data_IF_930780292494
#
_entry.id   IF_930780292494
#
_cell.length_a   1.000
_cell.length_b   1.000
_cell.length_c   1.000
_cell.angle_alpha   90.00
_cell.angle_beta   90.00
_cell.angle_gamma   90.00
#
_symmetry.space_group_name_H-M   'P 1'
#
loop_
_entity.id
_entity.type
_entity.pdbx_description
1 polymer ?
#
# COMPACT_ATOMS: atom_id res chain seq x y z
N UNK A 1 -9.54 8.45 -22.29
CA UNK A 1 -9.60 8.48 -21.29
C UNK A 1 -8.91 6.88 -20.54
N UNK A 2 -8.01 7.83 -19.60
CA UNK A 2 -7.13 6.45 -19.20
C UNK A 2 -7.81 5.25 -18.19
N UNK A 3 -7.50 4.46 -18.49
CA UNK A 3 -8.11 2.94 -17.78
C UNK A 3 -7.79 2.93 -16.55
N UNK A 4 -8.76 3.08 -15.65
CA UNK A 4 -8.35 3.25 -14.18
C UNK A 4 -7.42 2.47 -13.43
N UNK A 5 -7.02 0.65 -13.92
CA UNK A 5 -5.86 -0.08 -13.57
C UNK A 5 -4.73 0.12 -14.21
N UNK A 6 -4.77 1.15 -15.41
CA UNK A 6 -3.42 1.33 -15.88
C UNK A 6 -2.75 2.83 -14.88
N UNK A 7 -3.84 3.88 -14.27
CA UNK A 7 -3.45 4.99 -13.94
C UNK A 7 -2.95 4.20 -12.17
N UNK A 8 -3.65 3.35 -11.91
CA UNK A 8 -3.32 2.69 -10.35
C UNK A 8 -1.58 2.18 -11.33
N UNK A 9 -1.25 1.41 -11.76
CA UNK A 9 -0.32 0.74 -12.43
C UNK A 9 0.86 1.86 -12.33
N UNK A 10 0.72 2.86 -13.69
CA UNK A 10 1.60 3.53 -14.17
C UNK A 10 2.00 4.61 -12.67
N UNK A 11 1.63 4.37 -11.53
CA UNK A 11 2.14 4.91 -10.14
C UNK A 11 3.17 4.12 -9.38
N UNK A 12 3.27 2.72 -9.87
CA UNK A 12 4.23 2.01 -9.38
C UNK A 12 4.01 1.11 -8.12
N UNK A 13 5.06 1.33 -7.73
CA UNK A 13 5.03 1.36 -5.94
C UNK A 13 4.50 2.89 -4.73
N UNK A 14 4.14 3.80 -5.55
CA UNK A 14 3.37 4.95 -5.25
C UNK A 14 1.67 4.64 -4.60
N UNK A 15 1.59 4.33 -3.70
CA UNK A 15 -0.43 4.26 -3.59
C UNK A 15 -0.83 5.59 -4.18
N UNK A 16 -2.16 5.53 -4.97
CA UNK A 16 -3.20 6.44 -5.51
C UNK A 16 -3.92 6.83 -4.44
N UNK A 17 -4.81 8.14 -4.15
CA UNK A 17 -5.78 8.28 -3.66
C UNK A 17 -7.16 8.06 -4.55
N UNK A 18 -8.24 8.18 -4.11
CA UNK A 18 -9.25 8.15 -4.67
C UNK A 18 -9.58 8.92 -5.65
N UNK A 19 -9.10 10.16 -4.72
CA UNK A 19 -9.40 11.74 -5.66
C UNK A 19 -8.46 11.58 -6.91
N UNK A 20 -7.28 11.19 -7.16
CA UNK A 20 -6.23 11.25 -8.00
C UNK A 20 -7.15 10.17 -8.97
N UNK A 21 -7.37 9.02 -8.72
CA UNK A 21 -8.32 7.84 -9.80
C UNK A 21 -9.33 8.64 -10.48
N UNK A 22 -10.27 9.59 -9.49
CA UNK A 22 -11.48 10.39 -10.37
C UNK A 22 -10.55 11.57 -11.55
N UNK A 23 -9.67 11.71 -10.74
CA UNK A 23 -9.13 13.16 -11.73
C UNK A 23 -8.64 12.89 -13.14
N UNK A 24 -7.72 11.54 -12.62
CA UNK A 24 -7.57 11.13 -14.19
C UNK A 24 -8.39 10.50 -14.94
N UNK A 25 -9.05 9.93 -14.44
CA UNK A 25 -9.59 8.55 -15.36
C UNK A 25 -10.61 9.88 -16.07
N UNK A 26 -11.07 10.71 -15.83
CA UNK A 26 -12.02 11.78 -16.32
C UNK A 26 -13.53 11.29 -15.59
N UNK A 27 -13.87 9.90 -14.82
CA UNK A 27 -14.83 8.98 -14.35
C UNK A 27 -15.60 9.62 -13.83
N UNK A 28 -16.88 10.04 -13.19
CA UNK A 28 -17.62 10.14 -12.29
C UNK A 28 -17.28 9.62 -10.66
N UNK A 29 -17.31 10.12 -9.53
CA UNK A 29 -16.75 10.09 -8.08
C UNK A 29 -17.45 8.30 -8.24
N UNK A 30 -18.87 7.84 -8.35
CA UNK A 30 -19.43 6.91 -8.28
C UNK A 30 -19.02 5.82 -9.11
N UNK A 31 -18.78 6.34 -10.27
CA UNK A 31 -18.16 5.01 -11.47
C UNK A 31 -16.65 4.52 -11.43
N UNK A 32 -15.87 5.93 -10.95
CA UNK A 32 -14.71 5.52 -10.59
C UNK A 32 -14.61 4.80 -9.35
N UNK A 33 -15.38 4.35 -8.37
CA UNK A 33 -15.17 3.75 -7.45
C UNK A 33 -15.81 2.09 -7.27
N UNK A 34 -17.05 2.50 -8.58
CA UNK A 34 -17.24 1.13 -8.98
C UNK A 34 -16.26 0.13 -9.82
N UNK A 35 -15.87 0.78 -10.65
CA UNK A 35 -14.37 0.20 -11.28
C UNK A 35 -13.70 0.10 -10.02
N UNK A 36 -12.93 0.67 -9.39
CA UNK A 36 -12.03 0.31 -8.66
C UNK A 36 -12.39 -0.97 -7.47
N UNK A 37 -13.79 -0.92 -7.46
CA UNK A 37 -14.12 -2.13 -6.01
C UNK A 37 -14.31 -3.74 -7.25
N UNK A 38 -14.64 -3.50 -8.51
CA UNK A 38 -14.50 -4.56 -9.48
C UNK A 38 -12.64 -4.97 -9.40
N UNK A 39 -11.99 -3.68 -9.64
CA UNK A 39 -10.86 -4.49 -9.52
C UNK A 39 -10.10 -5.09 -8.04
N UNK A 40 -10.77 -4.58 -6.91
CA UNK A 40 -10.36 -5.07 -5.71
C UNK A 40 -10.55 -6.50 -5.64
N UNK A 41 -12.31 -6.71 -6.03
CA UNK A 41 -12.83 -8.07 -5.85
C UNK A 41 -12.20 -9.27 -6.27
N UNK A 42 -11.20 -8.57 -7.84
CA UNK A 42 -10.69 -9.57 -8.62
C UNK A 42 -9.23 -9.59 -8.39
N UNK A 43 -8.60 -8.84 -7.21
CA UNK A 43 -7.70 -9.48 -6.38
C UNK A 43 -6.47 -8.37 -7.24
N UNK A 44 -6.81 -7.37 -8.28
CA UNK A 44 -5.36 -6.64 -8.95
C UNK A 44 -5.35 -5.24 -8.32
N UNK A 45 -6.21 -5.17 -7.40
CA UNK A 45 -5.35 -3.74 -6.52
C UNK A 45 -5.85 -4.24 -5.43
N UNK A 46 -5.04 -3.99 -4.70
CA UNK A 46 -5.10 -3.43 -3.15
C UNK A 46 -5.66 -2.49 -2.53
N UNK A 47 -6.56 -2.08 -1.55
CA UNK A 47 -7.28 -1.37 -0.88
C UNK A 47 -6.38 -1.15 0.49
N UNK A 48 -5.70 -0.04 0.87
CA UNK A 48 -4.91 0.98 2.08
C UNK A 48 -5.94 1.51 2.70
N UNK A 49 -5.63 1.78 3.80
CA UNK A 49 -6.48 3.23 4.72
C UNK A 49 -6.15 4.43 4.07
N UNK A 50 -7.01 5.36 4.54
CA UNK A 50 -7.14 6.55 4.40
C UNK A 50 -7.49 6.63 2.36
N UNK A 51 -8.35 5.77 1.80
CA UNK A 51 -8.69 5.56 0.44
C UNK A 51 -7.11 5.88 -0.41
N UNK A 52 -6.29 4.97 0.07
CA UNK A 52 -5.25 4.83 -0.95
C UNK A 52 -5.45 3.18 -1.50
N UNK A 53 -4.94 3.40 -2.86
CA UNK A 53 -5.13 1.80 -3.36
C UNK A 53 -3.65 1.87 -4.30
N UNK A 54 -3.17 0.45 -4.28
CA UNK A 54 -1.91 -0.04 -5.08
C UNK A 54 -2.21 -1.28 -5.75
N UNK A 55 -1.38 -1.37 -6.59
CA UNK A 55 -1.21 -2.66 -7.60
C UNK A 55 -0.86 -3.92 -6.41
N UNK A 56 -2.18 -5.03 -6.51
CA UNK A 56 -2.05 -6.09 -5.51
C UNK A 56 -0.08 -6.78 -5.74
N UNK A 57 0.45 -6.77 -7.06
CA UNK A 57 1.69 -7.26 -7.48
C UNK A 57 2.40 -6.11 -6.90
N UNK A 58 2.21 -5.12 -6.37
CA UNK A 58 3.71 -4.40 -5.87
C UNK A 58 3.27 -4.01 -4.08
N UNK A 59 1.76 -4.60 -3.84
CA UNK A 59 1.79 -4.66 -2.27
C UNK A 59 2.65 -5.74 -2.23
N UNK A 60 2.50 -7.32 -2.74
CA UNK A 60 3.03 -8.36 -2.54
C UNK A 60 4.74 -8.40 -2.24
N UNK A 61 4.51 -7.64 -3.58
CA UNK A 61 6.62 -6.96 -3.47
C UNK A 61 6.86 -6.37 -1.76
N UNK A 62 5.98 -5.33 -1.79
CA UNK A 62 6.15 -4.80 -0.74
C UNK A 62 6.33 -5.57 0.93
N UNK A 63 5.61 -6.53 1.20
CA UNK A 63 5.48 -7.12 2.04
C UNK A 63 7.02 -8.15 1.81
N UNK A 64 7.12 -8.88 1.03
CA UNK A 64 8.47 -9.66 0.85
C UNK A 64 9.57 -8.65 1.04
N UNK A 65 10.17 -7.51 0.93
CA UNK A 65 11.19 -6.18 1.07
C UNK A 65 10.62 -6.31 2.78
N UNK A 66 9.90 -6.38 3.39
CA UNK A 66 9.59 -6.51 4.80
C UNK A 66 9.85 -7.44 5.34
N UNK A 67 9.17 -8.54 5.20
CA UNK A 67 9.47 -9.38 5.56
C UNK A 67 11.42 -10.22 5.34
N UNK A 68 12.08 -9.97 4.52
CA UNK A 68 13.23 -9.91 4.07
C UNK A 68 14.45 -8.85 5.37
N UNK A 69 13.75 -7.76 5.33
CA UNK A 69 14.14 -6.85 5.96
C UNK A 69 14.46 -7.98 7.88
N UNK A 70 13.33 -8.11 7.86
CA UNK A 70 13.00 -8.83 9.42
C UNK A 70 13.60 -10.33 9.29
N UNK A 71 13.85 -10.93 8.56
CA UNK A 71 15.26 -11.63 8.45
C UNK A 71 16.63 -11.50 9.10
N UNK A 72 17.34 -10.21 8.71
CA UNK A 72 18.07 -9.60 9.37
C UNK A 72 17.86 -8.92 10.42
N UNK A 73 17.16 -7.98 11.10
CA UNK A 73 17.29 -7.09 11.80
C UNK A 73 15.84 -7.00 12.46
N UNK A 74 15.74 -6.75 13.94
CA UNK A 74 15.01 -7.18 14.53
C UNK A 74 13.82 -5.64 14.65
N UNK A 75 14.06 -4.96 14.54
CA UNK A 75 13.08 -3.52 14.79
C UNK A 75 13.02 -2.88 13.52
N UNK A 76 12.18 -1.86 12.55
CA UNK A 76 12.40 -1.00 11.47
C UNK A 76 11.80 0.32 12.31
N UNK A 77 12.54 1.35 12.00
CA UNK A 77 12.24 3.11 12.32
C UNK A 77 11.37 2.99 10.86
N UNK A 78 10.43 4.19 11.11
CA UNK A 78 9.99 4.90 10.05
C UNK A 78 10.76 5.22 8.56
N UNK A 79 12.05 5.88 8.77
CA UNK A 79 12.98 6.21 7.80
C UNK A 79 13.36 5.01 7.33
N UNK A 80 13.78 3.57 7.98
CA UNK A 80 13.87 2.37 7.35
C UNK A 80 13.35 2.27 6.49
N UNK A 81 11.82 2.11 6.84
CA UNK A 81 10.59 1.65 5.85
C UNK A 81 10.69 2.38 4.63
N UNK A 82 11.08 4.09 4.33
CA UNK A 82 10.95 4.59 3.50
C UNK A 82 12.07 4.37 2.65
N UNK A 83 13.71 4.12 3.02
CA UNK A 83 14.17 3.49 2.35
C UNK A 83 14.65 2.44 1.32
N UNK A 84 13.86 1.26 2.58
CA UNK A 84 13.43 0.00 1.76
C UNK A 84 12.24 0.25 0.58
N UNK A 85 11.33 0.88 0.53
CA UNK A 85 10.06 1.08 0.11
C UNK A 85 10.24 2.20 -0.75
N UNK A 86 11.36 2.81 -0.94
CA UNK A 86 11.02 4.52 -1.78
C UNK A 86 9.53 4.85 -1.63
N UNK A 87 8.65 4.93 -0.48
CA UNK A 87 7.49 5.41 -0.28
C UNK A 87 8.22 6.84 -0.13
N UNK A 88 7.08 7.91 0.32
CA UNK A 88 7.39 9.34 0.74
C UNK A 88 6.82 9.49 2.16
N UNK A 89 7.12 10.25 2.96
CA UNK A 89 6.38 10.44 4.33
C UNK A 89 4.84 10.53 3.95
N UNK A 90 4.36 11.33 2.97
CA UNK A 90 2.76 11.27 3.16
C UNK A 90 2.01 10.01 2.81
N UNK A 91 2.86 8.92 1.93
CA UNK A 91 2.35 7.83 1.55
C UNK A 91 3.11 6.55 2.49
N UNK A 92 4.41 7.02 3.09
CA UNK A 92 4.66 5.54 4.12
C UNK A 92 4.10 5.47 5.07
N UNK A 93 3.54 6.61 6.03
CA UNK A 93 2.75 6.40 7.31
C UNK A 93 1.80 5.91 7.01
N UNK A 94 0.48 6.01 6.07
CA UNK A 94 -0.46 5.32 5.69
C UNK A 94 -0.16 4.14 5.81
N UNK A 95 0.51 3.77 4.85
CA UNK A 95 0.30 2.45 4.48
C UNK A 95 1.34 1.28 5.91
N UNK A 96 2.39 2.26 6.49
CA UNK A 96 3.04 1.66 7.64
C UNK A 96 1.46 1.09 8.89
N UNK A 97 0.92 2.50 8.80
CA UNK A 97 -0.52 2.22 9.89
C UNK A 97 -1.44 0.81 9.09
N UNK A 98 -1.35 0.67 7.95
CA UNK A 98 -2.38 -0.26 7.80
C UNK A 98 -1.33 -1.37 7.77
N UNK A 99 -0.19 -1.58 7.49
CA UNK A 99 0.62 -2.56 8.11
C UNK A 99 0.51 -3.06 9.63
N UNK A 100 0.22 -1.89 10.43
CA UNK A 100 -0.21 -2.29 12.13
C UNK A 100 -0.98 -2.61 11.92
N UNK A 101 -1.83 -2.75 11.51
CA UNK A 101 -3.83 -3.12 11.59
C UNK A 101 -3.98 -4.17 11.13
N UNK A 102 -3.20 -4.46 10.56
CA UNK A 102 -2.88 -5.88 9.89
C UNK A 102 -2.52 -6.93 9.86
N UNK A 103 -1.70 -6.48 11.63
CA UNK A 103 -0.61 -7.22 11.93
C UNK A 103 0.37 -8.01 10.86
N UNK A 104 0.73 -7.04 9.74
CA UNK A 104 2.10 -7.56 9.28
C UNK A 104 3.34 -6.53 10.20
N UNK A 105 2.96 -5.71 10.87
CA UNK A 105 4.38 -4.97 11.54
C UNK A 105 3.52 -4.81 12.76
N UNK A 106 4.44 -4.62 14.40
CA UNK A 106 4.01 -4.78 15.16
C UNK A 106 4.52 -3.29 16.23
N UNK A 107 3.63 -2.04 16.00
CA UNK A 107 4.33 -0.56 16.22
C UNK A 107 4.34 -0.72 17.86
N UNK A 108 5.56 -0.46 18.64
CA UNK A 108 6.50 -0.03 19.88
C UNK A 108 6.43 1.15 19.49
N UNK A 109 6.35 2.21 19.95
CA UNK A 109 6.80 3.23 20.46
C UNK A 109 7.30 3.75 19.11
N UNK A 110 8.44 4.07 18.26
CA UNK A 110 8.80 4.94 17.34
C UNK A 110 9.55 4.11 16.19
N UNK A 111 9.40 2.75 16.80
CA UNK A 111 9.76 1.42 15.95
C UNK A 111 8.40 0.42 15.84
N UNK A 112 9.18 -0.30 14.72
CA UNK A 112 7.96 -1.97 14.52
C UNK A 112 9.08 -2.89 14.91
N UNK A 113 7.83 -4.30 15.20
CA UNK A 113 8.55 -4.97 15.27
C UNK A 113 8.07 -6.06 13.97
N UNK A 114 8.03 -7.41 13.83
CA UNK A 114 7.89 -8.21 12.84
C UNK A 114 5.83 -8.59 13.65
N UNK A 115 5.14 -8.58 12.50
CA UNK A 115 3.98 -8.99 13.17
C UNK A 115 3.97 -10.14 12.58
N UNK A 116 2.55 -10.56 13.69
CA UNK A 116 2.09 -11.68 13.18
C UNK A 116 1.89 -12.35 12.47
N UNK A 117 1.05 -12.05 11.50
CA UNK A 117 0.99 -12.12 9.61
C UNK A 117 1.70 -12.98 9.11
N UNK A 118 3.04 -12.30 9.10
CA UNK A 118 4.10 -12.98 8.74
C UNK A 118 4.69 -14.89 8.75
N UNK A 119 3.88 -14.69 10.06
CA UNK A 119 4.27 -16.68 10.55
C UNK A 119 3.27 -17.12 10.52
N UNK A 120 1.89 -16.96 9.41
CA UNK A 120 0.97 -18.15 9.46
C UNK A 120 1.48 -18.44 8.18
#
# INVERSE_FOLDING_TARGET
>A
MANIENIIKQAGSQPVLMSEIIEASGQNPKRAGDLVHILVDKKKVQPLDNDLFLIKRFFDSLLLKIRNYFNVNTEMKVADFKDLTGLTRKTAIPVLEYLDKNRYTNRKDNIRLIGEAFNE
#
